data_IF_843824924386
#
_entry.id   IF_843824924386
#
_cell.length_a   1.000
_cell.length_b   1.000
_cell.length_c   1.000
_cell.angle_alpha   90.00
_cell.angle_beta   90.00
_cell.angle_gamma   90.00
#
_symmetry.space_group_name_H-M   'P 1'
#
loop_
_entity.id
_entity.type
_entity.pdbx_description
1 polymer ?
#
# COMPACT_ATOMS: atom_id res chain seq x y z
N UNK A 1 -10.84 -15.36 -4.25
CA UNK A 1 -11.23 -14.98 -5.46
C UNK A 1 -10.69 -13.62 -6.10
N UNK A 2 -10.66 -14.26 -7.58
CA UNK A 2 -10.11 -13.18 -8.29
C UNK A 2 -10.84 -12.62 -9.59
N UNK A 3 -10.84 -11.41 -9.67
CA UNK A 3 -10.93 -11.45 -11.47
C UNK A 3 -10.46 -10.10 -12.22
N UNK A 4 -10.45 -10.92 -13.44
CA UNK A 4 -9.46 -9.48 -14.53
C UNK A 4 -10.45 -9.17 -15.26
N UNK A 5 -10.62 -7.68 -15.60
CA UNK A 5 -11.00 -7.40 -16.73
C UNK A 5 -10.29 -6.59 -18.02
N UNK A 6 -10.30 -6.76 -18.92
CA UNK A 6 -9.64 -5.77 -19.82
C UNK A 6 -10.72 -4.81 -21.26
N UNK A 7 -10.29 -3.78 -20.87
CA UNK A 7 -11.43 -2.64 -21.43
C UNK A 7 -10.55 -1.86 -22.35
N UNK A 8 -10.91 -2.78 -23.62
CA UNK A 8 -8.94 -1.66 -24.78
C UNK A 8 -7.84 -2.06 -24.29
N UNK A 9 -7.46 -0.86 -23.99
CA UNK A 9 -5.64 -1.20 -23.42
C UNK A 9 -5.85 -0.97 -22.00
N UNK A 10 -7.00 -0.47 -21.33
CA UNK A 10 -7.10 -0.65 -19.57
C UNK A 10 -7.01 -1.88 -19.55
N UNK A 11 -6.69 -2.39 -18.21
CA UNK A 11 -6.64 -3.43 -17.17
C UNK A 11 -7.01 -2.86 -16.17
N UNK A 12 -8.60 -3.54 -15.03
CA UNK A 12 -9.11 -4.09 -14.08
C UNK A 12 -8.86 -5.24 -13.42
N UNK A 13 -8.17 -5.15 -12.01
CA UNK A 13 -7.88 -6.18 -11.36
C UNK A 13 -8.27 -6.14 -10.40
N UNK A 14 -9.46 -6.98 -9.77
CA UNK A 14 -10.50 -7.07 -8.37
C UNK A 14 -9.87 -8.40 -7.51
N UNK A 15 -9.52 -8.17 -6.57
CA UNK A 15 -9.40 -9.27 -5.54
C UNK A 15 -10.36 -9.28 -4.59
N UNK A 16 -10.62 -10.31 -4.05
CA UNK A 16 -11.06 -10.82 -2.15
C UNK A 16 -11.16 -11.65 -2.04
N UNK A 17 -10.53 -11.51 -0.77
CA UNK A 17 -9.92 -12.87 0.57
C UNK A 17 -10.19 -12.41 1.61
N UNK A 18 -10.52 -13.86 2.28
CA UNK A 18 -10.68 -13.89 3.30
C UNK A 18 -9.80 -15.22 4.32
N UNK A 19 -9.03 -13.97 5.28
CA UNK A 19 -8.38 -14.92 6.12
C UNK A 19 -9.25 -15.43 7.14
N UNK A 20 -9.06 -16.72 7.96
CA UNK A 20 -8.94 -17.13 8.76
C UNK A 20 -8.12 -17.93 9.92
N UNK A 21 -7.53 -17.66 10.76
CA UNK A 21 -6.32 -18.49 12.02
C UNK A 21 -7.90 -19.35 12.30
N UNK A 22 -6.77 -20.96 12.40
CA UNK A 22 -7.84 -22.09 13.01
C UNK A 22 -6.64 -22.67 13.83
N UNK A 23 -7.46 -23.16 14.96
CA UNK A 23 -6.36 -23.83 15.96
C UNK A 23 -6.10 -25.01 15.63
N UNK A 24 -5.62 -25.85 14.73
CA UNK A 24 -4.95 -26.63 14.39
C UNK A 24 -3.76 -27.35 15.23
N UNK A 25 -3.39 -28.35 14.96
CA UNK A 25 -1.85 -29.06 15.18
C UNK A 25 -1.54 -28.24 16.50
N UNK A 26 -2.46 -27.81 17.18
CA UNK A 26 -2.27 -27.49 18.20
C UNK A 26 -1.73 -26.21 18.71
N UNK A 27 -2.08 -24.97 17.90
CA UNK A 27 -1.27 -23.96 17.28
C UNK A 27 -2.20 -23.14 19.22
N UNK A 28 -1.17 -22.50 19.59
CA UNK A 28 -1.29 -21.84 20.92
C UNK A 28 -1.96 -20.24 20.52
N UNK A 29 -3.11 -20.43 21.68
CA UNK A 29 -3.68 -19.05 21.73
C UNK A 29 -2.40 -17.81 21.65
N UNK A 30 -3.17 -16.78 21.16
CA UNK A 30 -2.11 -15.87 20.57
C UNK A 30 -2.68 -15.33 22.77
N UNK A 31 -1.41 -14.99 23.28
CA UNK A 31 -1.27 -14.18 24.53
C UNK A 31 -2.08 -13.05 24.98
N UNK A 32 -1.98 -12.24 23.93
CA UNK A 32 -3.25 -10.88 23.57
C UNK A 32 -4.29 -11.90 23.83
N UNK A 33 -5.26 -13.20 23.73
CA UNK A 33 -6.25 -13.36 23.65
C UNK A 33 -6.78 -13.38 25.56
N UNK A 34 -6.10 -12.84 26.72
CA UNK A 34 -6.44 -13.28 27.92
C UNK A 34 -6.50 -11.39 27.97
N UNK A 35 -6.14 -10.78 27.12
CA UNK A 35 -6.55 -9.20 27.09
C UNK A 35 -7.42 -8.44 26.13
N UNK A 36 -8.49 -9.65 26.10
CA UNK A 36 -9.08 -9.43 24.22
C UNK A 36 -8.86 -8.28 23.20
N UNK A 37 -7.45 -8.15 23.62
CA UNK A 37 -6.31 -7.23 22.55
C UNK A 37 -6.11 -7.98 21.01
N UNK A 38 -6.32 -9.16 20.77
CA UNK A 38 -5.82 -10.04 19.31
C UNK A 38 -6.19 -11.25 20.04
N UNK A 39 -5.96 -12.25 18.49
CA UNK A 39 -6.45 -13.44 18.30
C UNK A 39 -5.47 -14.10 17.23
N UNK A 40 -5.35 -15.42 17.80
CA UNK A 40 -4.62 -16.19 16.59
C UNK A 40 -5.89 -16.77 15.86
N UNK A 41 -6.90 -16.51 16.13
CA UNK A 41 -8.08 -17.02 15.48
C UNK A 41 -8.22 -16.32 14.75
N UNK A 42 -7.90 -15.04 14.05
CA UNK A 42 -8.26 -14.03 13.39
C UNK A 42 -9.74 -13.98 12.22
N UNK A 43 -9.95 -13.19 11.94
CA UNK A 43 -11.31 -13.42 10.53
C UNK A 43 -10.43 -11.54 10.32
N UNK A 44 -10.44 -12.07 9.23
CA UNK A 44 -10.24 -11.14 8.24
C UNK A 44 -11.00 -10.86 6.87
N UNK A 45 -11.28 -9.96 6.13
CA UNK A 45 -11.41 -9.47 5.16
C UNK A 45 -10.29 -8.24 4.37
N UNK A 46 -10.17 -8.83 3.17
CA UNK A 46 -9.40 -8.26 2.17
C UNK A 46 -9.68 -7.83 0.95
N UNK A 47 -9.81 -6.21 0.18
CA UNK A 47 -10.34 -6.18 -1.44
C UNK A 47 -8.95 -5.64 -1.65
N UNK A 48 -8.65 -5.85 -2.92
CA UNK A 48 -7.68 -4.84 -3.59
C UNK A 48 -8.29 -5.05 -4.86
N UNK A 49 -8.32 -3.49 -5.10
CA UNK A 49 -8.82 -3.52 -6.94
C UNK A 49 -7.65 -2.75 -7.84
N UNK A 50 -7.12 -2.86 -8.34
CA UNK A 50 -5.75 -2.11 -9.18
C UNK A 50 -6.53 -2.04 -10.49
N UNK A 51 -6.04 -0.68 -11.22
CA UNK A 51 -6.70 -0.06 -12.55
C UNK A 51 -5.42 0.55 -12.90
N UNK A 52 -5.32 -0.38 -14.25
CA UNK A 52 -3.85 -0.01 -15.32
C UNK A 52 -4.94 1.11 -16.56
N UNK A 53 -5.07 2.32 -16.60
CA UNK A 53 -5.29 3.26 -17.97
C UNK A 53 -4.54 3.89 -18.42
N UNK A 54 -4.11 3.44 -19.87
CA UNK A 54 -3.35 3.92 -20.50
C UNK A 54 -4.32 5.42 -21.25
N UNK A 55 -4.36 6.69 -20.60
CA UNK A 55 -4.63 7.94 -21.16
C UNK A 55 -5.11 8.38 -22.49
N UNK A 56 -3.43 7.91 -23.66
CA UNK A 56 -3.44 8.58 -24.79
C UNK A 56 -3.25 6.92 -25.96
N UNK A 57 -3.74 7.35 -26.69
CA UNK A 57 -3.77 6.42 -27.65
C UNK A 57 -2.42 5.51 -27.94
N UNK A 58 -0.97 6.50 -28.42
CA UNK A 58 0.19 6.31 -27.92
C UNK A 58 0.54 5.28 -26.89
N UNK A 59 -0.09 5.52 -25.96
CA UNK A 59 0.39 4.46 -24.80
C UNK A 59 1.55 5.55 -23.86
N UNK A 60 1.83 6.22 -23.86
CA UNK A 60 2.70 7.16 -23.59
C UNK A 60 2.62 7.85 -21.83
N UNK A 61 1.01 8.00 -21.27
CA UNK A 61 0.61 8.29 -20.19
C UNK A 61 -0.64 7.32 -19.93
N UNK A 62 0.20 7.22 -18.70
CA UNK A 62 -0.56 5.88 -18.07
C UNK A 62 -0.80 6.34 -16.78
N UNK A 63 -1.81 6.06 -16.29
CA UNK A 63 -2.77 5.98 -14.80
C UNK A 63 -2.98 4.62 -14.19
N UNK A 64 -2.10 4.32 -13.12
CA UNK A 64 -2.14 3.44 -12.24
C UNK A 64 -2.76 3.70 -11.20
N UNK A 65 -3.76 3.53 -10.34
CA UNK A 65 -4.78 3.37 -9.25
C UNK A 65 -4.62 2.20 -8.81
N UNK A 66 -4.02 2.03 -7.64
CA UNK A 66 -4.97 0.75 -6.93
C UNK A 66 -5.41 1.00 -5.40
N UNK A 67 -6.51 0.61 -5.00
CA UNK A 67 -7.06 0.89 -3.80
C UNK A 67 -6.77 -0.74 -3.05
N UNK A 68 -6.04 -0.52 -1.78
CA UNK A 68 -6.63 -1.89 -0.73
C UNK A 68 -7.76 -1.13 0.70
N UNK A 69 -8.03 -2.56 0.51
CA UNK A 69 -9.17 -2.43 2.37
C UNK A 69 -9.10 -3.77 2.71
N UNK A 70 -9.18 -3.48 4.18
CA UNK A 70 -8.68 -4.79 4.86
C UNK A 70 -9.98 -4.61 6.19
N UNK A 71 -11.08 -5.48 6.70
CA UNK A 71 -11.62 -5.32 7.68
C UNK A 71 -11.69 -6.68 8.65
N UNK A 72 -11.53 -6.54 10.03
CA UNK A 72 -11.82 -7.26 10.47
C UNK A 72 -13.24 -7.78 11.37
N UNK A 73 -13.46 -9.22 11.96
CA UNK A 73 -14.38 -9.78 12.95
C UNK A 73 -13.98 -9.96 14.36
N UNK A 74 -12.61 -10.01 14.22
CA UNK A 74 -12.41 -10.69 15.55
C UNK A 74 -10.85 -9.61 16.17
N UNK A 75 -10.55 -8.94 17.02
CA UNK A 75 -9.35 -8.81 17.40
C UNK A 75 -8.48 -9.26 16.77
N UNK A 76 -7.09 -8.18 16.50
CA UNK A 76 -6.56 -8.49 15.44
C UNK A 76 -4.89 -8.50 16.56
N UNK A 77 -3.95 -8.80 16.67
CA UNK A 77 -2.62 -9.35 16.74
C UNK A 77 -1.97 -8.06 16.25
N UNK A 78 -1.10 -7.27 16.58
CA UNK A 78 -0.39 -6.37 15.59
C UNK A 78 0.50 -6.64 14.60
N UNK A 79 0.63 -8.09 14.22
CA UNK A 79 0.97 -8.65 12.93
C UNK A 79 -0.37 -8.51 11.79
N UNK A 80 -1.21 -8.55 12.20
CA UNK A 80 -2.53 -9.36 11.23
C UNK A 80 -2.90 -7.61 11.31
N UNK A 81 -3.13 -6.16 11.67
CA UNK A 81 -3.18 -5.29 11.71
C UNK A 81 -2.54 -4.25 10.09
N UNK A 82 -3.57 -3.81 9.88
CA UNK A 82 -3.16 -2.89 8.76
C UNK A 82 -2.51 -1.77 9.24
N UNK A 83 -1.47 -1.72 8.55
CA UNK A 83 -0.52 -0.55 8.80
C UNK A 83 0.48 0.77 7.31
N UNK A 84 -0.16 1.53 7.97
CA UNK A 84 0.02 2.50 6.56
C UNK A 84 1.16 3.27 6.94
N UNK A 85 1.95 4.52 5.91
CA UNK A 85 3.31 5.60 6.18
C UNK A 85 4.51 4.56 5.77
N UNK A 86 4.42 4.07 4.69
CA UNK A 86 5.60 3.96 4.49
C UNK A 86 5.52 3.48 3.29
N UNK A 87 7.09 3.26 2.23
CA UNK A 87 6.98 3.46 0.70
C UNK A 87 5.87 2.20 -0.06
N UNK A 88 5.19 1.38 0.40
CA UNK A 88 4.46 0.37 -0.20
C UNK A 88 2.90 0.61 -0.31
N UNK A 89 2.76 1.29 1.34
CA UNK A 89 1.37 1.99 1.65
C UNK A 89 1.15 3.34 0.80
N UNK A 90 1.24 4.23 1.65
CA UNK A 90 1.45 5.64 1.51
C UNK A 90 3.13 6.16 1.56
N UNK A 91 3.04 6.59 0.19
CA UNK A 91 4.72 7.31 0.09
C UNK A 91 4.47 8.47 0.42
N UNK A 92 6.33 9.12 1.46
CA UNK A 92 6.18 10.27 1.15
C UNK A 92 6.30 9.96 2.86
N UNK A 93 6.36 9.19 3.50
CA UNK A 93 6.53 8.95 4.67
C UNK A 93 7.90 7.76 4.87
N UNK A 94 8.57 8.14 5.61
CA UNK A 94 10.15 7.10 5.65
C UNK A 94 9.98 5.71 6.27
N UNK A 95 8.45 5.56 6.95
CA UNK A 95 8.56 4.25 7.76
C UNK A 95 8.91 4.28 8.94
N UNK A 96 9.44 4.98 9.76
CA UNK A 96 10.04 4.76 11.05
C UNK A 96 8.65 4.89 12.30
N UNK A 97 7.79 5.31 11.88
CA UNK A 97 6.53 5.65 12.18
C UNK A 97 5.10 5.35 11.55
N UNK A 98 4.34 4.26 11.96
CA UNK A 98 3.03 4.09 11.27
C UNK A 98 2.00 4.44 12.16
N UNK A 99 0.89 4.52 11.10
CA UNK A 99 -0.19 4.34 12.03
C UNK A 99 -1.18 3.04 11.40
N UNK A 100 -1.11 1.97 12.31
CA UNK A 100 -1.20 0.55 12.23
C UNK A 100 -2.76 0.68 13.57
N UNK A 101 -3.86 -0.30 12.41
CA UNK A 101 -4.92 -0.88 13.36
C UNK A 101 -6.00 -2.23 12.71
N UNK A 102 -6.86 -2.80 13.30
CA UNK A 102 -7.64 -3.65 12.80
C UNK A 102 -8.00 -3.60 11.50
N UNK A 103 -8.73 -2.23 10.79
CA UNK A 103 -9.28 -2.18 9.87
C UNK A 103 -8.67 -1.08 9.45
N UNK A 104 -9.02 -0.72 7.79
CA UNK A 104 -8.59 0.36 7.08
C UNK A 104 -8.31 0.38 5.50
N UNK A 105 -8.30 1.04 5.14
CA UNK A 105 -7.52 1.30 3.51
C UNK A 105 -6.49 1.59 3.47
N UNK A 106 -5.97 1.92 2.13
CA UNK A 106 -4.64 2.67 1.40
C UNK A 106 -5.08 3.14 0.19
N UNK A 107 -5.31 3.85 -0.79
CA UNK A 107 -5.34 4.56 -2.30
C UNK A 107 -4.24 4.64 -3.04
N UNK A 108 -2.92 3.91 -3.57
CA UNK A 108 -2.44 4.61 -4.47
C UNK A 108 -2.42 4.95 -5.91
N UNK A 109 -2.10 6.27 -6.36
CA UNK A 109 -2.05 6.78 -7.39
C UNK A 109 -1.25 7.24 -7.73
N UNK A 110 -0.87 6.94 -9.34
CA UNK A 110 0.04 7.33 -10.07
C UNK A 110 0.16 7.57 -11.42
N UNK A 111 0.37 8.59 -11.49
CA UNK A 111 0.59 9.13 -13.48
C UNK A 111 2.04 9.07 -13.89
N UNK A 112 1.85 7.71 -14.85
CA UNK A 112 3.39 8.23 -15.42
C UNK A 112 3.35 8.38 -16.88
N UNK A 113 4.64 9.55 -16.95
CA UNK A 113 4.82 9.41 -18.20
C UNK A 113 5.81 9.00 -19.39
N UNK A 114 5.65 7.93 -19.89
CA UNK A 114 7.06 7.50 -20.74
C UNK A 114 7.92 8.25 -21.33
N UNK A 115 8.74 9.03 -21.43
CA UNK A 115 9.66 10.29 -22.65
C UNK A 115 10.47 9.36 -23.23
N UNK A 116 10.70 8.21 -22.90
CA UNK A 116 11.56 7.67 -23.91
C UNK A 116 11.21 5.91 -24.09
N UNK A 117 11.69 5.15 -24.70
CA UNK A 117 10.88 3.67 -24.82
C UNK A 117 12.24 3.14 -23.73
N UNK A 118 11.04 2.54 -22.92
CA UNK A 118 11.30 1.75 -21.19
C UNK A 118 11.79 2.42 -20.24
N UNK A 119 11.69 4.23 -20.46
CA UNK A 119 11.32 5.38 -19.07
C UNK A 119 10.83 5.93 -19.25
N UNK A 120 10.39 6.03 -18.11
CA UNK A 120 9.37 7.17 -17.54
C UNK A 120 9.51 7.85 -16.18
N UNK A 121 8.93 9.07 -16.59
CA UNK A 121 8.96 9.91 -15.04
C UNK A 121 7.50 9.62 -14.57
N UNK A 122 7.53 10.02 -13.45
CA UNK A 122 5.85 9.55 -12.68
C UNK A 122 5.34 10.38 -11.61
N UNK A 123 4.31 11.05 -11.53
CA UNK A 123 4.10 11.77 -9.93
C UNK A 123 2.82 10.75 -9.21
N UNK A 124 2.96 10.91 -7.97
CA UNK A 124 2.35 9.80 -7.22
C UNK A 124 1.26 10.73 -6.34
N UNK A 125 0.19 10.22 -5.86
CA UNK A 125 -0.61 10.80 -4.54
C UNK A 125 -1.33 10.16 -4.24
N UNK A 126 -0.68 9.51 -2.99
CA UNK A 126 -1.18 8.62 -2.24
C UNK A 126 -1.76 9.00 -0.75
N UNK A 127 -3.22 8.26 -0.24
CA UNK A 127 -3.52 8.31 1.01
C UNK A 127 -4.30 7.32 1.67
N UNK A 128 -4.04 6.96 2.93
CA UNK A 128 -4.88 6.15 3.85
C UNK A 128 -5.50 6.56 5.50
N UNK A 129 -6.47 5.22 5.53
CA UNK A 129 -6.65 5.49 6.67
C UNK A 129 -6.95 4.54 7.60
N UNK A 130 -6.77 4.33 8.82
CA UNK A 130 -6.56 3.27 10.06
C UNK A 130 -7.85 3.32 10.89
N UNK A 131 -8.76 2.43 11.16
CA UNK A 131 -9.49 2.47 12.43
C UNK A 131 -9.87 0.76 12.94
N UNK A 132 -10.44 1.08 13.94
CA UNK A 132 -10.86 0.15 15.07
C UNK A 132 -10.40 0.06 16.37
N UNK A 133 -10.58 -0.79 17.31
CA UNK A 133 -10.08 -0.62 18.39
C UNK A 133 -8.67 0.00 19.00
N UNK A 134 -8.00 -0.49 18.45
CA UNK A 134 -6.60 0.27 18.22
C UNK A 134 -5.92 1.81 17.94
N UNK A 135 -6.81 1.78 16.79
CA UNK A 135 -6.66 3.18 16.81
C UNK A 135 -7.30 4.20 17.45
N UNK A 136 -7.85 4.15 18.60
CA UNK A 136 -7.69 4.83 19.93
C UNK A 136 -6.82 5.71 20.49
N UNK A 137 -5.54 4.64 20.12
CA UNK A 137 -4.13 5.08 21.27
C UNK A 137 -3.33 5.69 19.76
N UNK A 138 -3.82 5.77 18.73
CA UNK A 138 -2.93 6.46 18.28
C UNK A 138 -2.87 7.72 17.70
N UNK A 139 -1.79 8.97 17.26
CA UNK A 139 -1.90 10.28 17.24
C UNK A 139 -2.78 10.82 16.10
N UNK A 140 -3.56 9.53 15.55
CA UNK A 140 -4.30 9.81 14.22
C UNK A 140 -4.29 8.91 13.37
N UNK A 141 -5.63 9.01 12.47
CA UNK A 141 -6.13 8.20 11.75
C UNK A 141 -5.60 8.26 10.20
N UNK A 142 -4.99 9.21 9.77
CA UNK A 142 -5.04 9.94 8.47
C UNK A 142 -3.27 9.60 7.83
N UNK A 143 -3.02 9.48 6.44
CA UNK A 143 -1.67 9.93 5.81
C UNK A 143 -1.86 10.22 4.67
N UNK A 144 -1.50 10.85 3.79
CA UNK A 144 -1.65 11.54 2.90
C UNK A 144 -0.27 12.09 2.14
N UNK A 145 0.68 11.73 1.58
CA UNK A 145 1.67 11.48 0.51
C UNK A 145 1.73 11.84 -1.12
N UNK A 146 2.86 12.57 -1.36
CA UNK A 146 3.19 12.99 -2.49
C UNK A 146 4.27 12.34 -3.04
N UNK A 147 4.40 11.71 -3.95
CA UNK A 147 6.18 11.27 -4.79
C UNK A 147 6.49 11.51 -5.69
N UNK A 148 7.74 12.03 -6.64
CA UNK A 148 7.91 12.24 -8.26
C UNK A 148 9.30 10.94 -8.54
N UNK A 149 9.21 10.57 -9.18
CA UNK A 149 10.76 9.68 -9.33
C UNK A 149 10.22 9.61 -11.08
N UNK A 150 11.44 8.77 -11.28
CA UNK A 150 12.16 8.67 -12.56
C UNK A 150 12.53 6.89 -12.87
N UNK A 151 11.75 6.41 -13.52
CA UNK A 151 12.12 4.65 -13.49
C UNK A 151 12.32 4.23 -14.90
N UNK A 152 12.92 3.09 -15.22
CA UNK A 152 13.45 2.57 -17.16
C UNK A 152 14.02 1.28 -16.61
N UNK A 153 14.20 0.62 -17.50
CA UNK A 153 15.13 -0.16 -17.71
C UNK A 153 16.11 -0.04 -19.31
N UNK A 154 18.11 -0.37 -18.47
CA UNK A 154 18.90 0.09 -19.42
C UNK A 154 18.94 -1.59 -20.49
N UNK A 155 19.52 -1.67 -21.35
CA UNK A 155 19.75 -3.01 -22.22
C UNK A 155 20.26 -4.02 -20.88
N UNK A 156 20.33 -5.09 -21.27
CA UNK A 156 20.84 -6.20 -20.41
C UNK A 156 20.21 -6.46 -18.82
N UNK A 157 18.93 -5.95 -19.33
CA UNK A 157 17.86 -6.02 -17.79
C UNK A 157 18.94 -5.31 -16.52
N UNK A 158 19.03 -4.28 -17.09
CA UNK A 158 18.96 -3.05 -15.69
C UNK A 158 17.89 -2.55 -15.36
N UNK A 159 16.80 -2.67 -14.34
CA UNK A 159 16.13 -1.83 -14.05
C UNK A 159 16.23 -1.06 -13.08
N UNK A 160 15.83 0.39 -12.86
CA UNK A 160 15.92 0.78 -11.90
C UNK A 160 14.67 2.30 -11.53
N UNK A 161 14.65 2.48 -10.78
CA UNK A 161 13.38 3.55 -9.79
C UNK A 161 13.94 4.25 -9.00
N UNK A 162 13.96 5.74 -8.88
CA UNK A 162 14.64 6.75 -8.18
C UNK A 162 13.44 7.55 -7.94
N UNK A 163 13.36 8.41 -6.48
CA UNK A 163 12.43 8.88 -6.01
C UNK A 163 12.20 9.81 -5.01
N UNK A 164 11.78 10.46 -5.03
CA UNK A 164 11.62 12.10 -4.18
C UNK A 164 10.18 12.26 -3.74
N UNK A 165 10.11 12.07 -2.26
CA UNK A 165 8.60 11.88 -1.38
C UNK A 165 8.53 12.92 -0.64
N UNK A 166 6.93 13.13 -0.18
CA UNK A 166 7.07 13.52 1.32
C UNK A 166 5.90 13.96 1.41
N UNK A 167 5.69 13.76 2.70
CA UNK A 167 3.98 14.47 3.86
C UNK A 167 3.35 14.91 3.25
N UNK A 168 2.35 14.96 2.94
CA UNK A 168 1.17 16.38 2.43
C UNK A 168 0.04 16.22 3.71
N UNK A 169 -0.41 14.80 4.28
CA UNK A 169 -0.80 15.37 5.84
C UNK A 169 -0.77 14.76 6.12
N UNK A 170 -0.43 14.44 7.36
CA UNK A 170 -0.70 13.74 9.13
C UNK A 170 -0.67 14.23 10.16
N UNK A 171 -0.77 13.42 11.32
CA UNK A 171 -1.44 13.86 12.32
C UNK A 171 -0.16 14.69 13.57
N UNK A 172 -0.42 15.61 13.81
CA UNK A 172 0.11 16.94 14.80
C UNK A 172 1.41 16.06 15.56
N UNK A 173 1.17 15.10 16.07
CA UNK A 173 2.48 13.93 16.50
C UNK A 173 3.10 13.23 16.01
N UNK A 174 2.66 12.76 14.46
CA UNK A 174 3.29 12.01 13.75
C UNK A 174 4.24 12.55 13.52
N UNK A 175 5.68 11.85 13.53
CA UNK A 175 7.65 11.78 13.43
C UNK A 175 7.63 11.00 12.04
N UNK A 176 8.01 12.13 11.48
CA UNK A 176 8.46 11.58 9.97
C UNK A 176 9.39 12.37 9.28
N UNK A 177 10.09 12.16 8.42
CA UNK A 177 10.83 13.04 7.45
C UNK A 177 10.05 14.03 6.90
N UNK A 178 10.60 15.12 6.81
CA UNK A 178 9.90 16.34 5.79
C UNK A 178 10.25 15.72 4.16
N UNK A 179 11.29 14.54 3.75
CA UNK A 179 11.60 14.52 2.58
C UNK A 179 11.91 12.95 2.46
N UNK A 180 11.50 12.16 1.89
CA UNK A 180 12.03 11.04 1.82
C UNK A 180 12.94 10.76 0.59
N UNK A 181 13.62 10.13 -0.01
CA UNK A 181 14.69 9.73 -0.77
C UNK A 181 14.59 8.51 -0.91
N UNK A 182 14.32 7.98 -2.29
CA UNK A 182 14.64 6.20 -2.10
C UNK A 182 14.99 6.00 -3.61
N UNK A 183 15.55 4.27 -3.68
CA UNK A 183 16.33 4.01 -5.03
C UNK A 183 16.14 3.00 -4.81
N UNK A 184 15.78 1.68 -6.13
CA UNK A 184 15.80 0.36 -5.94
C UNK A 184 16.40 0.05 -8.00
N UNK A 185 17.48 -0.51 -7.64
CA UNK A 185 18.45 -1.52 -8.67
C UNK A 185 18.14 -2.57 -8.56
N UNK A 186 17.86 -3.42 -9.76
CA UNK A 186 17.78 -4.78 -10.01
C UNK A 186 18.23 -4.92 -11.03
N UNK A 187 19.22 -6.00 -11.00
CA UNK A 187 19.71 -6.63 -12.37
C UNK A 187 19.59 -8.02 -12.72
N UNK A 188 18.73 -8.37 -14.19
CA UNK A 188 18.28 -9.72 -14.16
C UNK A 188 19.21 -10.16 -15.47
N UNK A 189 19.87 -11.06 -15.50
CA UNK A 189 20.81 -12.01 -16.38
C UNK A 189 20.43 -13.37 -16.67
#
# INVERSE_FOLDING_TARGET
MSHKEYWGKATLDAQIAYKRGTGMQDALPAPEELFNEGTSRMKIWTVDIGLNLPMDKQGKWTLDSRWHGQWNKTPLTPLDRLAIGGRYTVRGFDGEMNLSAERGWYWRNELAWQYRAGHQIYAALDAGHVAGASAQYLVGRNLMGAAIGVRGQFQKGLNYDIFAAKPIHKPQYFHTANKVYGFNVSWTF
#
